data_IF_320978065385
#
_entry.id   IF_320978065385
#
_cell.length_a   1.000
_cell.length_b   1.000
_cell.length_c   1.000
_cell.angle_alpha   90.00
_cell.angle_beta   90.00
_cell.angle_gamma   90.00
#
_symmetry.space_group_name_H-M   'P 1'
#
loop_
_entity.id
_entity.type
_entity.pdbx_description
1 polymer ?
#
# COMPACT_ATOMS: atom_id res chain seq x y z
N UNK A 1 -20.83 -9.95 30.39
CA UNK A 1 -19.57 -9.62 30.68
C UNK A 1 -18.79 -9.33 29.42
N UNK A 2 -18.35 -8.21 28.81
CA UNK A 2 -17.30 -8.01 27.72
C UNK A 2 -16.39 -8.58 28.08
N UNK A 3 -15.83 -9.39 27.23
CA UNK A 3 -14.65 -10.79 27.49
C UNK A 3 -13.22 -9.56 26.91
N UNK A 4 -12.91 -9.38 27.82
CA UNK A 4 -11.76 -7.88 27.55
C UNK A 4 -10.52 -8.98 27.93
N UNK A 5 -10.64 -9.59 26.59
CA UNK A 5 -8.81 -10.23 26.16
C UNK A 5 -7.64 -9.35 26.27
N UNK A 6 -6.92 -9.99 27.51
CA UNK A 6 -5.61 -9.16 27.64
C UNK A 6 -4.74 -9.31 26.57
N UNK A 7 -4.24 -7.96 26.06
CA UNK A 7 -3.44 -7.91 25.33
C UNK A 7 -2.03 -8.64 25.68
N UNK A 8 -1.44 -9.01 24.57
CA UNK A 8 -0.71 -9.97 24.26
C UNK A 8 0.97 -9.45 24.02
N UNK A 9 2.22 -9.55 25.15
CA UNK A 9 3.55 -9.28 24.16
C UNK A 9 4.52 -10.00 24.58
N UNK A 10 4.45 -10.20 23.62
CA UNK A 10 6.41 -11.10 23.64
C UNK A 10 7.32 -10.49 23.77
N UNK A 11 8.61 -11.34 24.31
CA UNK A 11 9.85 -10.44 24.22
C UNK A 11 10.66 -11.43 23.18
N UNK A 12 11.15 -11.05 22.43
CA UNK A 12 12.78 -11.45 21.55
C UNK A 12 13.68 -10.92 22.26
N UNK A 13 14.45 -12.21 22.64
CA UNK A 13 15.97 -12.12 22.99
C UNK A 13 16.75 -12.87 23.21
N UNK A 14 18.45 -12.89 23.37
CA UNK A 14 19.76 -13.55 23.15
C UNK A 14 18.96 -14.72 24.02
N UNK A 15 18.79 -15.69 23.58
CA UNK A 15 19.45 -17.12 24.50
C UNK A 15 20.80 -17.16 25.04
N UNK A 16 20.98 -16.73 25.77
CA UNK A 16 22.69 -17.28 26.21
C UNK A 16 22.14 -17.89 26.91
N UNK A 17 23.31 -19.03 27.10
CA UNK A 17 23.78 -20.15 27.83
C UNK A 17 23.62 -20.17 29.37
N UNK A 18 23.13 -20.74 30.15
CA UNK A 18 22.70 -20.74 31.83
C UNK A 18 23.93 -20.18 32.40
N UNK A 19 23.83 -19.18 33.28
CA UNK A 19 25.01 -18.60 34.53
C UNK A 19 25.59 -17.85 33.19
N UNK A 20 25.37 -17.84 31.37
CA UNK A 20 26.28 -16.45 30.83
C UNK A 20 26.11 -14.96 31.11
N UNK A 21 26.66 -14.02 31.00
CA UNK A 21 26.79 -12.38 31.04
C UNK A 21 25.02 -12.17 30.37
N UNK A 22 25.17 -12.72 28.95
CA UNK A 22 24.37 -12.51 27.98
C UNK A 22 22.80 -12.67 28.81
N UNK A 23 22.44 -14.20 29.45
CA UNK A 23 21.37 -14.65 29.91
C UNK A 23 21.28 -13.69 31.51
N UNK A 24 22.55 -13.18 32.40
CA UNK A 24 21.86 -12.55 33.25
C UNK A 24 21.38 -11.24 32.85
N UNK A 25 21.80 -10.24 31.92
CA UNK A 25 21.47 -9.02 31.34
C UNK A 25 20.53 -9.31 30.56
N UNK A 26 19.98 -10.09 29.60
CA UNK A 26 18.64 -10.09 29.12
C UNK A 26 17.29 -10.48 30.55
N UNK A 27 17.40 -11.35 31.13
CA UNK A 27 16.77 -11.71 32.37
C UNK A 27 16.74 -10.63 32.97
N UNK A 28 17.72 -9.46 33.44
CA UNK A 28 17.52 -8.45 34.20
C UNK A 28 16.86 -7.25 33.43
N UNK A 29 17.05 -7.43 32.46
CA UNK A 29 16.19 -6.17 31.55
C UNK A 29 14.68 -6.68 31.49
N UNK A 30 14.25 -7.79 30.85
CA UNK A 30 12.76 -8.74 31.20
C UNK A 30 12.47 -8.17 32.70
N UNK A 31 12.63 -8.60 34.06
CA UNK A 31 12.62 -8.44 34.95
C UNK A 31 12.12 -7.17 35.51
N UNK A 32 13.08 -6.79 35.48
CA UNK A 32 13.59 -5.49 36.43
C UNK A 32 12.93 -4.52 35.28
N UNK A 33 12.55 -4.41 34.11
CA UNK A 33 12.42 -3.27 33.17
C UNK A 33 10.43 -3.71 32.63
N UNK A 34 10.43 -4.60 31.65
CA UNK A 34 9.49 -5.13 30.55
C UNK A 34 8.24 -5.52 31.42
N UNK A 35 8.85 -6.80 32.52
CA UNK A 35 7.88 -7.16 33.37
C UNK A 35 6.90 -6.50 34.33
N UNK A 36 7.21 -5.51 35.15
CA UNK A 36 6.54 -4.71 35.92
C UNK A 36 6.00 -3.87 35.12
N UNK A 37 6.53 -3.11 33.77
CA UNK A 37 5.48 -2.05 32.57
C UNK A 37 4.17 -2.84 32.01
N UNK A 38 4.30 -3.92 31.63
CA UNK A 38 3.36 -5.22 31.16
C UNK A 38 2.55 -5.48 32.25
N UNK A 39 3.14 -5.76 33.48
CA UNK A 39 1.97 -5.55 34.39
C UNK A 39 1.08 -4.48 35.03
N UNK A 40 1.72 -3.20 34.97
CA UNK A 40 1.18 -1.91 35.11
C UNK A 40 -0.08 -1.68 34.01
N UNK A 41 0.34 -2.04 32.72
CA UNK A 41 -0.30 -2.15 31.58
C UNK A 41 -1.52 -2.68 31.30
N UNK A 42 -1.92 -4.04 32.59
CA UNK A 42 -2.53 -4.95 31.97
C UNK A 42 -2.58 -5.87 30.92
N UNK A 43 -0.91 -6.09 30.51
CA UNK A 43 -0.36 -6.89 29.16
C UNK A 43 0.03 -8.10 29.73
N UNK A 44 -0.45 -9.21 28.86
CA UNK A 44 -0.15 -10.45 29.73
C UNK A 44 1.38 -10.78 28.29
N UNK A 45 2.74 -11.18 29.00
CA UNK A 45 4.04 -11.07 29.33
C UNK A 45 4.43 -13.08 28.79
N UNK A 46 4.77 -12.40 27.56
CA UNK A 46 5.47 -14.49 26.90
C UNK A 46 7.23 -14.17 26.77
N UNK A 47 8.11 -15.07 26.86
CA UNK A 47 9.63 -14.83 26.64
C UNK A 47 9.72 -16.21 26.24
N UNK A 48 10.41 -15.95 24.85
CA UNK A 48 10.25 -17.39 24.46
C UNK A 48 11.32 -18.61 24.97
N UNK A 49 12.23 -18.34 25.92
CA UNK A 49 12.83 -19.27 26.55
C UNK A 49 12.36 -19.64 28.12
N UNK A 50 11.60 -18.98 28.06
CA UNK A 50 10.58 -19.58 29.44
C UNK A 50 9.49 -20.07 29.12
N UNK A 51 9.18 -20.59 28.22
CA UNK A 51 8.02 -21.51 27.59
C UNK A 51 8.00 -22.85 27.74
N UNK A 52 7.56 -23.62 28.85
CA UNK A 52 7.29 -24.70 28.90
C UNK A 52 6.53 -25.64 28.47
N UNK A 53 5.83 -25.44 27.01
CA UNK A 53 4.99 -25.87 26.57
C UNK A 53 5.22 -27.43 25.44
N UNK A 54 4.94 -28.28 25.60
CA UNK A 54 5.43 -29.28 24.68
C UNK A 54 5.05 -29.11 23.21
N UNK A 55 6.02 -29.39 22.29
CA UNK A 55 6.11 -29.06 21.22
C UNK A 55 7.51 -28.38 20.12
N UNK A 56 7.20 -28.16 19.06
CA UNK A 56 8.61 -27.65 18.54
C UNK A 56 8.86 -26.02 19.16
N UNK A 57 9.46 -25.47 20.17
CA UNK A 57 10.13 -24.19 20.45
C UNK A 57 9.50 -23.58 19.36
N UNK A 58 10.55 -23.62 18.56
CA UNK A 58 10.63 -22.63 17.01
C UNK A 58 9.09 -22.41 16.59
N UNK A 59 8.61 -23.31 16.59
CA UNK A 59 7.08 -23.43 15.63
C UNK A 59 5.68 -22.33 17.51
N UNK A 60 6.34 -22.79 18.31
CA UNK A 60 5.92 -21.67 19.09
C UNK A 60 6.22 -20.23 19.21
N UNK A 61 7.26 -20.19 18.82
CA UNK A 61 8.77 -18.56 19.05
C UNK A 61 7.42 -17.78 17.85
N UNK A 62 7.29 -18.58 17.20
CA UNK A 62 7.02 -18.11 15.55
C UNK A 62 5.37 -17.58 15.41
N UNK A 63 4.34 -18.02 16.40
CA UNK A 63 3.44 -18.18 16.79
C UNK A 63 3.07 -17.29 17.24
N UNK A 64 3.81 -17.02 18.56
CA UNK A 64 3.54 -15.86 19.38
C UNK A 64 3.71 -14.34 19.16
N UNK A 65 5.70 -14.09 17.71
CA UNK A 65 5.77 -13.41 16.89
C UNK A 65 4.58 -12.91 15.45
N UNK A 66 3.78 -13.40 15.36
CA UNK A 66 2.89 -13.44 14.26
C UNK A 66 1.50 -12.80 14.81
N UNK A 67 1.07 -13.40 15.87
CA UNK A 67 -0.27 -13.37 16.69
C UNK A 67 -0.35 -12.60 17.79
N UNK A 68 0.79 -12.20 18.83
CA UNK A 68 0.52 -11.43 19.68
C UNK A 68 0.72 -9.62 19.26
N UNK A 69 -0.04 -9.07 20.06
CA UNK A 69 -0.37 -7.53 19.94
C UNK A 69 0.64 -6.71 19.75
N UNK A 70 1.78 -7.10 20.70
CA UNK A 70 2.83 -6.38 20.60
C UNK A 70 4.35 -7.20 20.89
N UNK A 71 5.54 -6.89 19.74
CA UNK A 71 6.67 -7.45 20.28
C UNK A 71 7.86 -6.29 20.58
N UNK A 72 8.89 -7.54 21.68
CA UNK A 72 10.00 -5.64 21.92
C UNK A 72 11.05 -7.13 21.84
N UNK A 73 11.88 -6.16 20.91
CA UNK A 73 13.27 -7.05 20.68
C UNK A 73 14.09 -6.43 21.08
N UNK A 74 15.16 -7.77 21.70
CA UNK A 74 16.48 -6.93 22.55
C UNK A 74 17.69 -7.04 21.16
N UNK A 75 18.08 -6.53 20.84
CA UNK A 75 19.26 -6.15 20.03
C UNK A 75 20.83 -6.25 19.97
N UNK A 76 20.47 -5.66 21.75
CA UNK A 76 21.87 -5.65 22.47
C UNK A 76 23.03 -6.32 21.54
N UNK A 77 23.33 -7.39 21.47
CA UNK A 77 23.78 -8.32 21.34
C UNK A 77 24.49 -8.75 19.83
N UNK A 78 23.16 -7.84 18.99
CA UNK A 78 23.18 -8.41 17.56
C UNK A 78 22.80 -9.61 17.27
N UNK A 79 22.17 -10.74 18.62
CA UNK A 79 22.28 -12.10 17.83
C UNK A 79 21.21 -12.54 16.63
N UNK A 80 22.42 -13.18 15.77
CA UNK A 80 21.39 -13.93 14.31
C UNK A 80 19.78 -14.19 14.39
N UNK A 81 19.67 -14.75 15.13
CA UNK A 81 18.03 -15.51 15.68
C UNK A 81 16.98 -14.38 16.34
N UNK A 82 17.47 -13.05 17.02
CA UNK A 82 16.82 -12.14 17.21
C UNK A 82 16.16 -11.07 15.96
N UNK A 83 17.30 -11.06 15.29
CA UNK A 83 17.34 -10.69 14.23
C UNK A 83 16.52 -11.19 12.93
N UNK A 84 16.31 -12.64 13.18
CA UNK A 84 15.61 -13.28 11.99
C UNK A 84 14.08 -13.14 12.34
N UNK A 85 13.65 -13.26 13.76
CA UNK A 85 12.54 -13.18 14.71
C UNK A 85 12.16 -11.81 14.20
N UNK A 86 12.66 -10.99 14.53
CA UNK A 86 12.33 -9.94 14.24
C UNK A 86 11.84 -9.33 12.52
N UNK A 87 13.01 -9.81 11.46
CA UNK A 87 12.52 -9.51 9.82
C UNK A 87 11.22 -10.68 10.01
N UNK A 88 10.56 -11.67 10.51
CA UNK A 88 9.47 -12.24 10.70
C UNK A 88 8.32 -11.38 11.04
N UNK A 89 8.11 -11.00 12.35
CA UNK A 89 7.48 -9.58 12.88
C UNK A 89 7.46 -8.30 12.38
N UNK A 90 8.12 -7.95 11.43
CA UNK A 90 8.22 -6.98 9.92
C UNK A 90 7.73 -7.51 8.94
N UNK A 91 7.59 -8.73 8.54
CA UNK A 91 6.65 -9.22 7.35
C UNK A 91 5.20 -9.16 8.49
N UNK A 92 5.23 -9.29 9.38
CA UNK A 92 3.47 -9.53 9.86
C UNK A 92 2.44 -8.23 10.11
N UNK A 93 3.81 -7.28 9.73
CA UNK A 93 3.07 -5.94 10.12
C UNK A 93 2.12 -5.61 11.23
N UNK A 94 2.55 -6.08 12.69
CA UNK A 94 2.51 -5.66 13.69
C UNK A 94 3.05 -4.99 14.63
N UNK A 95 2.61 -4.07 15.97
CA UNK A 95 3.72 -3.22 16.71
C UNK A 95 4.72 -3.96 17.28
N UNK A 96 5.73 -3.51 17.14
CA UNK A 96 7.20 -3.32 16.88
C UNK A 96 8.06 -2.46 18.05
N UNK A 97 8.77 -2.64 18.95
CA UNK A 97 9.77 -1.89 19.95
C UNK A 97 11.13 -2.38 20.03
N UNK A 98 12.12 -2.12 18.94
CA UNK A 98 13.58 -2.15 19.22
C UNK A 98 13.55 -1.93 20.60
N UNK A 99 14.97 -2.33 21.36
CA UNK A 99 15.69 -1.96 22.45
C UNK A 99 17.08 -2.27 22.17
N UNK A 100 18.14 -1.85 22.22
CA UNK A 100 19.41 -2.04 22.22
C UNK A 100 20.49 -1.35 23.72
N UNK A 101 21.23 -1.57 23.66
CA UNK A 101 22.30 -1.07 24.95
C UNK A 101 22.95 0.32 24.63
N UNK A 102 23.28 1.16 24.92
CA UNK A 102 23.77 2.34 24.37
C UNK A 102 25.38 1.59 23.90
N UNK A 103 25.81 2.10 22.64
CA UNK A 103 26.73 1.16 22.23
C UNK A 103 27.11 0.54 21.09
N UNK A 104 25.71 0.13 21.21
CA UNK A 104 25.95 -0.99 19.89
C UNK A 104 25.32 -0.29 18.99
N UNK A 105 25.91 -0.78 17.59
CA UNK A 105 26.02 -0.54 16.66
C UNK A 105 25.31 -1.44 15.72
N UNK A 106 23.74 -0.99 15.42
CA UNK A 106 22.76 -1.71 14.22
C UNK A 106 23.45 -1.66 13.28
N UNK A 107 22.79 -3.18 12.46
CA UNK A 107 23.01 -3.12 11.29
C UNK A 107 22.30 -2.13 10.36
N UNK A 108 23.26 -2.18 9.04
CA UNK A 108 22.37 -1.01 8.22
C UNK A 108 20.78 -1.21 7.93
N UNK A 109 20.19 -2.36 7.73
CA UNK A 109 19.17 -2.85 7.28
C UNK A 109 18.17 -2.28 8.29
N UNK A 110 18.19 -2.28 9.74
CA UNK A 110 17.80 -1.78 10.67
C UNK A 110 18.23 -0.37 11.77
N UNK A 111 19.11 0.29 10.72
CA UNK A 111 19.93 1.67 11.55
C UNK A 111 18.58 2.49 11.55
N UNK A 112 17.91 2.61 10.54
CA UNK A 112 16.72 4.07 10.38
C UNK A 112 15.44 3.60 11.16
N UNK A 113 15.53 2.07 11.69
CA UNK A 113 14.04 1.74 12.74
C UNK A 113 14.46 2.74 13.96
N UNK A 114 13.26 2.91 14.28
CA UNK A 114 13.24 3.53 16.33
C UNK A 114 13.88 2.51 16.93
N UNK A 115 14.88 2.08 17.55
CA UNK A 115 15.62 1.74 18.28
C UNK A 115 15.23 2.86 19.69
N UNK A 116 15.43 2.20 21.16
CA UNK A 116 15.67 2.94 22.47
C UNK A 116 16.59 2.30 22.94
N UNK A 117 18.05 2.90 22.80
CA UNK A 117 19.11 3.35 23.53
C UNK A 117 18.84 3.14 24.66
N UNK A 118 19.78 1.80 25.42
CA UNK A 118 19.11 2.21 27.72
C UNK A 118 20.71 1.99 27.69
N UNK A 119 20.65 2.58 28.93
CA UNK A 119 22.30 1.88 29.76
C UNK A 119 21.78 0.80 30.49
N UNK A 120 22.56 -0.39 30.89
CA UNK A 120 22.50 -1.26 31.75
C UNK A 120 23.34 -0.65 33.22
N UNK A 121 22.27 0.43 34.09
CA UNK A 121 22.55 0.41 35.58
C UNK A 121 21.38 0.92 35.89
N UNK A 122 21.41 0.95 37.07
CA UNK A 122 20.36 1.42 37.89
C UNK A 122 19.57 2.89 37.74
N UNK A 123 20.36 3.96 37.00
CA UNK A 123 19.92 4.50 36.64
C UNK A 123 18.85 4.86 34.90
N UNK A 124 19.81 4.08 34.36
CA UNK A 124 19.10 3.51 33.17
C UNK A 124 17.84 3.16 33.14
N UNK A 125 17.48 2.14 34.33
CA UNK A 125 16.58 1.33 34.41
C UNK A 125 15.64 2.30 34.95
N UNK A 126 15.57 3.10 35.36
CA UNK A 126 14.85 4.62 35.80
C UNK A 126 14.67 5.39 34.81
N UNK A 127 15.51 5.97 33.47
CA UNK A 127 15.25 6.13 32.15
C UNK A 127 14.10 5.24 31.14
N UNK A 128 14.35 4.62 31.76
CA UNK A 128 14.01 3.49 30.23
C UNK A 128 12.81 3.18 30.65
N UNK A 129 12.11 2.93 32.15
CA UNK A 129 11.08 2.52 32.05
C UNK A 129 9.88 3.60 31.71
N UNK A 130 9.92 5.27 31.59
CA UNK A 130 9.18 5.89 31.32
C UNK A 130 8.67 5.64 29.35
N UNK A 131 10.26 5.96 29.05
CA UNK A 131 10.51 6.03 27.47
C UNK A 131 9.39 4.99 27.22
N UNK A 132 9.62 3.38 27.39
CA UNK A 132 9.44 1.91 27.22
C UNK A 132 7.91 2.03 27.13
N UNK A 133 7.09 2.48 28.18
CA UNK A 133 5.72 2.78 28.63
C UNK A 133 5.20 3.69 27.67
N UNK A 134 5.50 4.44 27.66
CA UNK A 134 5.40 5.76 26.50
C UNK A 134 5.21 4.96 24.70
N UNK A 135 5.99 4.79 24.64
CA UNK A 135 6.38 3.37 23.49
C UNK A 135 5.45 2.36 23.16
N UNK A 136 4.98 1.50 24.42
CA UNK A 136 4.37 0.54 24.59
C UNK A 136 2.74 1.18 23.98
N UNK A 137 2.34 2.61 24.71
CA UNK A 137 0.77 2.92 24.46
C UNK A 137 1.15 3.19 23.14
N UNK A 138 1.91 4.14 22.45
CA UNK A 138 2.44 4.43 21.18
C UNK A 138 2.06 3.29 19.89
N UNK A 139 2.71 2.62 20.39
CA UNK A 139 2.73 1.23 18.93
C UNK A 139 1.40 0.60 19.08
N UNK A 140 1.06 0.04 20.26
CA UNK A 140 -0.56 -0.59 20.68
C UNK A 140 -1.67 0.24 20.35
N UNK A 141 -1.26 1.56 20.17
CA UNK A 141 -2.20 2.48 19.42
C UNK A 141 -2.51 2.71 18.19
N UNK A 142 -1.37 2.64 17.22
CA UNK A 142 -0.85 2.77 15.85
C UNK A 142 -1.50 1.59 15.07
N UNK A 143 -2.76 1.88 14.32
CA UNK A 143 -3.48 1.35 13.35
C UNK A 143 -2.83 1.13 12.27
N UNK A 144 -1.20 1.44 11.91
CA UNK A 144 -0.55 1.60 10.76
C UNK A 144 0.74 1.43 10.74
N UNK A 145 1.27 -0.04 11.92
CA UNK A 145 2.79 0.13 11.92
C UNK A 145 3.81 0.26 10.48
N UNK A 146 4.57 0.86 10.65
CA UNK A 146 5.56 1.17 9.07
C UNK A 146 6.45 0.12 10.25
N UNK A 147 7.38 -0.38 8.79
CA UNK A 147 8.66 -1.26 9.04
C UNK A 147 9.13 -1.08 7.82
N UNK A 148 10.47 -1.60 7.78
CA UNK A 148 11.67 -1.75 6.24
C UNK A 148 10.69 -2.66 5.34
N UNK A 149 9.97 -3.67 5.98
CA UNK A 149 9.72 -4.73 5.24
C UNK A 149 8.56 -4.26 4.36
N UNK A 150 7.38 -3.49 5.05
CA UNK A 150 6.07 -2.80 4.82
C UNK A 150 6.38 -1.85 3.75
N UNK A 151 7.48 -1.23 4.16
CA UNK A 151 7.91 -0.14 2.93
C UNK A 151 8.55 -0.43 1.80
N UNK A 152 9.08 -1.33 1.63
CA UNK A 152 9.60 -1.97 0.31
C UNK A 152 8.50 -3.07 -0.67
N UNK A 153 7.45 -3.75 0.23
CA UNK A 153 6.15 -4.09 -0.32
C UNK A 153 5.18 -3.34 -1.02
N UNK A 154 5.21 -1.99 0.37
CA UNK A 154 4.22 -1.25 -0.63
C UNK A 154 5.15 -0.27 -2.19
N UNK A 155 6.07 0.01 -1.94
CA UNK A 155 6.72 0.23 -3.10
C UNK A 155 6.38 -0.66 -4.10
N UNK A 156 6.98 -1.85 -4.05
CA UNK A 156 6.42 -2.76 -5.05
C UNK A 156 5.09 -2.72 -5.32
N UNK A 157 4.35 -2.89 -5.25
CA UNK A 157 2.58 -2.36 -5.41
C UNK A 157 2.43 -1.32 -6.17
N UNK A 158 3.16 -0.39 -5.82
CA UNK A 158 3.39 1.11 -6.61
C UNK A 158 3.54 0.52 -7.38
N UNK A 159 4.84 0.71 -7.57
CA UNK A 159 5.89 -0.15 -9.57
C UNK A 159 5.08 -0.46 -10.42
N UNK A 160 4.58 -1.85 -9.68
CA UNK A 160 3.07 -2.53 -10.62
C UNK A 160 1.52 -1.92 -11.13
N UNK A 161 1.14 -0.97 -10.55
CA UNK A 161 0.41 0.00 -10.41
C UNK A 161 0.61 0.79 -11.91
N UNK A 162 1.78 1.43 -11.76
CA UNK A 162 2.35 2.22 -13.04
C UNK A 162 3.51 1.85 -13.71
N UNK A 163 3.13 0.67 -14.09
CA UNK A 163 4.25 0.50 -15.16
C UNK A 163 5.14 1.72 -16.16
N UNK A 164 4.51 2.37 -16.47
CA UNK A 164 4.73 3.97 -17.36
C UNK A 164 5.22 5.01 -16.33
N UNK A 165 5.77 5.41 -15.70
CA UNK A 165 6.81 6.78 -15.93
C UNK A 165 6.49 7.21 -14.06
N UNK A 166 7.05 8.79 -13.98
CA UNK A 166 6.84 8.95 -12.91
C UNK A 166 5.51 9.26 -11.91
N UNK A 167 5.69 8.31 -10.61
CA UNK A 167 4.27 8.58 -9.99
C UNK A 167 3.53 10.19 -10.20
N UNK A 168 4.32 10.89 -10.07
CA UNK A 168 3.57 12.34 -9.72
C UNK A 168 3.07 12.89 -11.35
N UNK A 169 3.40 12.12 -11.86
CA UNK A 169 2.78 12.49 -13.22
C UNK A 169 1.35 11.71 -13.46
N UNK A 170 1.68 10.16 -13.09
CA UNK A 170 0.11 9.76 -12.93
C UNK A 170 -0.66 10.19 -12.40
N UNK A 171 0.06 10.77 -11.06
CA UNK A 171 -1.33 11.52 -9.71
C UNK A 171 -1.99 12.58 -10.57
N UNK A 172 -0.98 13.07 -11.15
CA UNK A 172 -1.45 14.38 -11.89
C UNK A 172 -2.22 14.54 -13.09
N UNK A 173 -2.48 13.55 -13.58
CA UNK A 173 -2.96 12.66 -15.39
C UNK A 173 -4.15 11.96 -13.96
N UNK A 174 -4.36 11.51 -13.44
CA UNK A 174 -5.54 10.77 -12.27
C UNK A 174 -6.22 11.99 -11.85
N UNK A 175 -5.70 13.04 -11.00
CA UNK A 175 -6.06 14.40 -10.32
C UNK A 175 -7.06 15.08 -11.60
N UNK A 176 -6.35 15.16 -12.41
CA UNK A 176 -6.66 15.98 -13.78
C UNK A 176 -8.42 15.70 -14.47
N UNK A 177 -8.09 14.47 -14.32
CA UNK A 177 -9.36 13.65 -14.55
C UNK A 177 -10.94 13.44 -13.33
N UNK A 178 -10.23 13.25 -12.25
CA UNK A 178 -11.18 13.54 -10.91
C UNK A 178 -11.85 14.86 -11.55
N UNK A 179 -10.96 16.03 -11.23
CA UNK A 179 -11.44 16.99 -11.48
C UNK A 179 -12.45 17.74 -12.52
N UNK A 180 -11.67 16.73 -14.01
CA UNK A 180 -13.12 16.91 -15.58
C UNK A 180 -14.36 16.41 -14.56
N UNK A 181 -14.97 15.21 -14.28
CA UNK A 181 -15.47 14.78 -13.85
C UNK A 181 -16.94 15.40 -12.92
N UNK A 182 -16.00 16.30 -11.99
CA UNK A 182 -16.39 16.68 -10.94
C UNK A 182 -16.86 18.43 -11.77
N UNK A 183 -16.08 18.69 -12.61
CA UNK A 183 -16.70 19.74 -12.88
C UNK A 183 -17.98 19.89 -13.38
N UNK A 184 -18.48 18.51 -14.55
CA UNK A 184 -19.13 18.09 -14.99
C UNK A 184 -20.34 17.75 -14.77
N UNK A 185 -20.21 17.83 -12.96
CA UNK A 185 -21.31 17.37 -11.94
C UNK A 185 -21.65 18.12 -11.02
N UNK A 186 -20.70 19.65 -11.41
CA UNK A 186 -20.82 20.68 -10.36
C UNK A 186 -21.81 21.67 -11.49
N UNK A 187 -21.64 21.80 -12.12
CA UNK A 187 -22.09 22.83 -13.36
C UNK A 187 -23.77 22.83 -13.20
N UNK A 188 -24.22 23.42 -12.43
CA UNK A 188 -25.89 23.20 -12.66
C UNK A 188 -26.42 23.83 -14.14
N UNK A 189 -27.72 22.82 -14.65
CA UNK A 189 -27.95 23.25 -15.84
C UNK A 189 -28.23 24.22 -16.26
N UNK A 190 -27.13 25.63 -16.60
CA UNK A 190 -28.06 27.05 -17.05
C UNK A 190 -29.18 26.03 -18.45
N UNK A 191 -30.15 26.01 -18.48
CA UNK A 191 -31.35 26.02 -19.50
C UNK A 191 -31.44 26.95 -20.12
N UNK A 192 -30.33 26.58 -21.42
CA UNK A 192 -30.74 27.16 -22.71
C UNK A 192 -31.48 26.16 -23.48
N UNK A 193 -32.81 25.85 -23.72
CA UNK A 193 -33.33 24.83 -24.63
C UNK A 193 -32.83 24.79 -26.69
N UNK A 194 -31.93 24.20 -26.12
CA UNK A 194 -31.52 23.60 -27.55
C UNK A 194 -31.84 22.13 -27.28
N UNK A 195 -32.70 21.66 -28.16
CA UNK A 195 -33.21 20.29 -28.42
C UNK A 195 -31.38 19.60 -28.67
N UNK A 196 -31.54 18.35 -28.09
CA UNK A 196 -30.57 17.38 -28.43
C UNK A 196 -30.47 17.06 -30.00
N UNK A 197 -29.58 17.93 -30.50
CA UNK A 197 -29.13 17.73 -32.04
C UNK A 197 -28.28 16.30 -31.97
N UNK A 198 -28.51 15.19 -32.27
CA UNK A 198 -27.65 14.27 -32.29
C UNK A 198 -27.20 14.09 -33.78
N UNK A 199 -26.04 13.58 -34.54
CA UNK A 199 -25.08 13.43 -35.33
C UNK A 199 -24.62 12.25 -35.78
N UNK A 200 -25.72 11.40 -36.57
CA UNK A 200 -25.42 10.19 -36.93
C UNK A 200 -24.45 9.36 -38.02
N UNK A 201 -23.42 9.23 -38.16
CA UNK A 201 -22.61 8.98 -38.99
C UNK A 201 -22.85 7.38 -39.35
N UNK A 202 -22.75 7.26 -40.93
CA UNK A 202 -22.52 5.90 -41.28
C UNK A 202 -21.36 5.98 -42.38
N UNK A 203 -19.80 5.33 -42.08
CA UNK A 203 -18.82 5.22 -42.56
C UNK A 203 -19.24 4.07 -43.42
N UNK A 204 -18.52 4.04 -44.74
CA UNK A 204 -18.04 2.85 -45.39
C UNK A 204 -16.58 2.81 -45.76
N UNK A 205 -16.15 1.32 -44.95
CA UNK A 205 -14.97 1.50 -45.26
C UNK A 205 -14.25 1.15 -47.14
N UNK A 206 -13.50 1.28 -47.13
CA UNK A 206 -12.78 1.34 -48.46
C UNK A 206 -12.62 -0.27 -49.13
N UNK A 207 -12.95 -0.57 -50.09
CA UNK A 207 -13.31 -1.66 -50.88
C UNK A 207 -12.01 -2.78 -50.51
N UNK A 208 -12.37 -4.44 -50.29
CA UNK A 208 -10.84 -4.74 -49.34
C UNK A 208 -10.44 -4.53 -48.18
N UNK A 209 -10.37 -3.59 -47.30
CA UNK A 209 -10.11 -3.05 -46.25
C UNK A 209 -10.98 -4.06 -45.02
N UNK A 210 -10.06 -4.47 -44.02
CA UNK A 210 -10.51 -5.85 -43.16
C UNK A 210 -11.31 -4.77 -41.66
N UNK A 211 -11.99 -4.80 -41.19
CA UNK A 211 -12.73 -4.36 -39.84
C UNK A 211 -11.78 -4.41 -38.63
N UNK A 212 -10.53 -5.18 -38.79
CA UNK A 212 -9.75 -5.07 -37.96
C UNK A 212 -8.94 -3.98 -37.58
N UNK A 213 -8.45 -4.26 -39.14
CA UNK A 213 -7.19 -3.38 -39.59
C UNK A 213 -7.57 -1.45 -40.11
N UNK A 214 -8.77 -1.59 -40.08
CA UNK A 214 -9.53 -0.21 -40.48
C UNK A 214 -9.71 0.08 -38.65
N UNK A 215 -10.10 -0.46 -37.86
CA UNK A 215 -10.18 0.05 -36.10
C UNK A 215 -8.51 0.06 -35.85
N UNK A 216 -7.74 -0.63 -36.02
CA UNK A 216 -6.53 -0.52 -35.54
C UNK A 216 -6.26 1.11 -36.19
N UNK A 217 -6.10 1.16 -37.57
CA UNK A 217 -5.46 2.92 -37.99
C UNK A 217 -6.49 3.75 -37.58
N UNK A 218 -7.87 4.04 -37.41
CA UNK A 218 -8.43 4.90 -37.16
C UNK A 218 -8.84 4.97 -35.63
N UNK A 219 -9.27 4.10 -34.70
CA UNK A 219 -9.64 4.25 -33.79
C UNK A 219 -8.57 5.27 -32.13
N UNK A 220 -7.52 5.51 -32.15
CA UNK A 220 -6.79 6.42 -31.48
C UNK A 220 -7.33 7.93 -31.84
N UNK A 221 -7.22 7.75 -33.86
CA UNK A 221 -7.47 9.25 -34.03
C UNK A 221 -9.25 9.50 -33.86
N UNK A 222 -10.02 9.05 -33.65
CA UNK A 222 -11.22 8.99 -32.93
C UNK A 222 -11.76 9.06 -32.10
N UNK A 223 -10.64 8.14 -31.39
CA UNK A 223 -10.69 8.53 -29.44
C UNK A 223 -9.71 10.20 -29.10
N UNK A 224 -8.89 9.96 -29.79
CA UNK A 224 -7.87 11.32 -29.05
C UNK A 224 -8.88 12.65 -29.56
N UNK A 225 -9.33 12.66 -30.69
CA UNK A 225 -9.72 13.88 -31.37
C UNK A 225 -10.94 14.15 -31.83
N UNK A 226 -12.26 13.11 -31.30
CA UNK A 226 -13.71 13.18 -31.60
C UNK A 226 -14.25 12.62 -30.64
N UNK A 227 -13.59 11.55 -29.66
CA UNK A 227 -14.09 11.52 -28.40
C UNK A 227 -15.78 10.07 -28.69
N UNK A 228 -14.98 9.35 -29.73
CA UNK A 228 -15.90 8.01 -30.08
C UNK A 228 -15.32 7.43 -29.16
N UNK A 229 -16.35 6.71 -28.35
CA UNK A 229 -16.19 5.49 -27.63
C UNK A 229 -16.56 4.32 -28.12
N UNK A 230 -17.71 4.35 -28.90
CA UNK A 230 -18.33 3.47 -29.30
C UNK A 230 -19.23 3.32 -30.68
N UNK A 231 -18.48 2.57 -31.27
CA UNK A 231 -19.78 2.26 -32.33
C UNK A 231 -20.33 0.95 -32.90
N UNK A 232 -21.03 1.20 -33.68
CA UNK A 232 -21.90 -0.37 -34.27
C UNK A 232 -20.78 -0.21 -35.61
N UNK A 233 -20.58 -1.58 -36.06
CA UNK A 233 -19.75 -2.33 -36.99
C UNK A 233 -20.64 -3.08 -37.96
N UNK A 234 -19.81 -2.77 -39.00
CA UNK A 234 -20.62 -4.58 -40.27
C UNK A 234 -18.74 -4.69 -40.86
N UNK A 235 -19.08 -5.31 -41.71
CA UNK A 235 -17.95 -6.08 -42.68
C UNK A 235 -17.89 -4.92 -43.81
N UNK A 236 -18.78 -4.09 -43.54
CA UNK A 236 -18.37 -3.14 -44.76
C UNK A 236 -18.60 -1.54 -44.58
N UNK A 237 -18.23 -1.64 -43.04
CA UNK A 237 -18.50 0.10 -42.36
C UNK A 237 -18.81 0.29 -40.77
N UNK A 238 -18.76 1.18 -40.03
CA UNK A 238 -19.06 1.72 -38.86
C UNK A 238 -19.68 2.94 -38.80
N UNK A 239 -20.47 3.11 -37.94
CA UNK A 239 -22.26 3.84 -37.73
C UNK A 239 -21.84 4.16 -35.89
N UNK A 240 -22.14 5.24 -35.58
CA UNK A 240 -22.00 5.68 -34.26
C UNK A 240 -23.00 7.37 -34.70
N UNK A 241 -22.81 7.35 -33.27
CA UNK A 241 -23.77 9.47 -33.15
C UNK A 241 -23.16 9.87 -31.97
N UNK A 242 -22.87 11.34 -32.51
CA UNK A 242 -22.40 12.65 -31.68
C UNK A 242 -23.44 13.77 -31.45
N UNK A 243 -23.58 13.84 -30.59
CA UNK A 243 -24.18 14.96 -29.55
C UNK A 243 -23.89 16.18 -29.43
N UNK A 244 -22.53 16.82 -30.33
CA UNK A 244 -21.97 17.35 -30.35
C UNK A 244 -21.26 18.30 -31.55
N UNK A 245 -21.58 19.40 -32.37
CA UNK A 245 -21.59 19.67 -33.62
C UNK A 245 -20.46 19.94 -33.90
N UNK A 246 -19.47 20.39 -33.08
CA UNK A 246 -17.81 20.43 -33.03
C UNK A 246 -17.28 19.31 -33.13
N UNK A 247 -17.79 18.10 -32.03
CA UNK A 247 -17.02 16.81 -32.38
C UNK A 247 -17.22 16.30 -34.06
N UNK A 248 -18.99 16.23 -34.05
CA UNK A 248 -19.05 15.73 -35.74
C UNK A 248 -18.13 16.33 -36.66
N UNK A 249 -17.93 17.70 -36.62
CA UNK A 249 -17.00 18.11 -37.71
C UNK A 249 -15.84 17.84 -37.19
N UNK A 250 -14.84 17.43 -35.93
CA UNK A 250 -13.67 17.22 -36.36
C UNK A 250 -13.48 15.61 -36.44
N UNK A 251 -15.00 14.38 -36.43
CA UNK A 251 -15.32 13.48 -36.93
C UNK A 251 -14.76 13.61 -38.40
N UNK A 252 -15.29 13.63 -38.88
CA UNK A 252 -15.80 14.60 -40.64
C UNK A 252 -14.46 14.35 -40.92
N UNK A 253 -14.11 15.47 -40.32
CA UNK A 253 -12.30 15.68 -40.83
C UNK A 253 -11.21 14.60 -40.85
N UNK A 254 -10.97 13.91 -40.15
CA UNK A 254 -10.43 13.01 -39.92
C UNK A 254 -10.19 11.53 -40.62
N UNK A 255 -11.77 11.10 -40.60
CA UNK A 255 -12.64 10.46 -41.70
C UNK A 255 -12.03 10.37 -43.34
N UNK A 256 -12.04 11.92 -43.17
CA UNK A 256 -11.88 11.94 -44.58
C UNK A 256 -10.69 12.36 -45.02
N UNK A 257 -9.60 12.31 -44.09
CA UNK A 257 -8.30 12.76 -44.32
C UNK A 257 -7.26 11.06 -43.84
N UNK A 258 -8.23 9.98 -43.71
CA UNK A 258 -7.82 9.18 -43.23
C UNK A 258 -7.19 8.04 -44.60
N UNK A 259 -8.09 8.39 -45.60
CA UNK A 259 -7.96 7.48 -47.26
C UNK A 259 -8.46 6.13 -46.85
N UNK A 260 -9.13 5.99 -45.58
CA UNK A 260 -9.40 4.64 -44.91
C UNK A 260 -11.26 4.55 -45.42
N UNK A 261 -11.67 5.03 -46.06
CA UNK A 261 -13.24 5.05 -46.10
C UNK A 261 -13.71 5.98 -47.94
N UNK A 262 -14.46 4.98 -48.26
CA UNK A 262 -15.19 4.81 -49.71
C UNK A 262 -16.14 6.33 -49.23
N UNK A 263 -17.15 6.10 -48.53
CA UNK A 263 -17.76 7.51 -48.06
C UNK A 263 -18.59 7.47 -47.07
N UNK A 264 -18.75 8.51 -46.62
CA UNK A 264 -19.05 9.67 -45.05
C UNK A 264 -21.12 9.76 -45.14
N UNK A 265 -21.59 9.21 -44.82
CA UNK A 265 -23.33 9.69 -44.32
C UNK A 265 -23.24 10.21 -43.02
N UNK A 266 -23.46 11.64 -43.15
CA UNK A 266 -23.53 12.95 -41.47
C UNK A 266 -25.01 13.26 -41.73
N UNK A 267 -25.75 12.49 -41.12
CA UNK A 267 -27.54 13.23 -40.61
C UNK A 267 -27.49 13.69 -39.18
N UNK A 268 -27.72 14.82 -39.24
CA UNK A 268 -28.19 15.23 -38.29
C UNK A 268 -30.01 15.24 -37.83
N UNK A 269 -30.01 14.17 -36.57
CA UNK A 269 -31.41 13.76 -36.24
C UNK A 269 -31.59 14.86 -35.13
N UNK A 270 -32.88 15.07 -35.37
CA UNK A 270 -33.54 16.10 -34.03
C UNK A 270 -34.60 15.40 -33.70
#
# INVERSE_FOLDING_TARGET
MTNDKKRKCFVITPIGSEGSDIRSSADGLIDSVITPICKELNIELFVAHRIDTPGSITGQVLEHILTDDLVIANLTTLNPNVMYELAVRHSARLPTISLAENGTKLPFDISDERTIFYSDDMAGVTKLKPLLTNMINEALDDNEPDNPVYRAAKSQVMKELHPKGDFQSYMLERLERFETILQKSTVAPQTQPSTPTNYRFQVDMKEGMNTEEFKHEIMSDLFDSAQVYTFNHTNKGISFELSNKQRAEKCEKILLESNLVDNISLQQVV
#
